data_IF_271220153637
#
_entry.id   IF_271220153637
#
_cell.length_a   1.000
_cell.length_b   1.000
_cell.length_c   1.000
_cell.angle_alpha   90.00
_cell.angle_beta   90.00
_cell.angle_gamma   90.00
#
_symmetry.space_group_name_H-M   'P 1'
#
loop_
_entity.id
_entity.type
_entity.pdbx_description
1 polymer ?
#
# COMPACT_ATOMS: atom_id res chain seq x y z
N UNK A 1 -31.25 -59.49 12.87
CA UNK A 1 -32.03 -58.04 11.62
C UNK A 1 -30.72 -57.16 12.60
N UNK A 2 -29.74 -56.95 13.38
CA UNK A 2 -29.31 -55.72 14.17
C UNK A 2 -28.07 -55.76 13.72
N UNK A 3 -26.92 -55.95 12.86
CA UNK A 3 -25.70 -55.74 12.35
C UNK A 3 -25.33 -54.78 11.53
N UNK A 4 -26.48 -54.27 11.10
CA UNK A 4 -26.58 -52.96 9.86
C UNK A 4 -25.79 -51.67 9.90
N UNK A 5 -26.93 -51.46 11.57
CA UNK A 5 -26.81 -49.65 11.64
C UNK A 5 -25.22 -49.44 12.51
N UNK A 6 -24.60 -49.83 12.95
CA UNK A 6 -23.81 -49.83 13.56
C UNK A 6 -22.42 -49.00 13.19
N UNK A 7 -22.27 -49.67 11.69
CA UNK A 7 -21.04 -49.56 10.94
C UNK A 7 -21.06 -48.55 9.85
N UNK A 8 -22.92 -47.84 9.75
CA UNK A 8 -22.93 -46.74 8.92
C UNK A 8 -22.88 -45.29 10.35
N UNK A 9 -23.11 -45.41 11.44
CA UNK A 9 -23.06 -44.11 12.60
C UNK A 9 -21.91 -44.21 13.13
N UNK A 10 -20.78 -45.21 12.87
CA UNK A 10 -19.30 -45.07 12.90
C UNK A 10 -18.88 -44.39 12.22
N UNK A 11 -19.08 -44.90 10.91
CA UNK A 11 -18.45 -44.30 9.51
C UNK A 11 -19.08 -42.84 9.20
N UNK A 12 -20.38 -42.53 9.84
CA UNK A 12 -20.79 -41.38 9.36
C UNK A 12 -20.00 -39.84 10.79
N UNK A 13 -19.41 -40.64 11.91
CA UNK A 13 -18.92 -40.05 12.90
C UNK A 13 -17.82 -40.27 12.59
N UNK A 14 -17.47 -40.87 11.86
CA UNK A 14 -15.56 -40.46 11.57
C UNK A 14 -15.52 -39.58 10.36
N UNK A 15 -16.46 -39.73 9.58
CA UNK A 15 -16.39 -38.38 8.35
C UNK A 15 -16.55 -37.38 8.96
N UNK A 16 -17.84 -36.56 10.16
CA UNK A 16 -17.81 -35.84 10.82
C UNK A 16 -16.67 -35.34 11.63
N UNK A 17 -15.90 -36.52 12.20
CA UNK A 17 -14.80 -35.81 12.71
C UNK A 17 -13.55 -35.41 11.85
N UNK A 18 -13.14 -35.77 10.87
CA UNK A 18 -12.60 -35.84 9.57
C UNK A 18 -12.84 -34.39 9.17
N UNK A 19 -14.04 -34.51 8.80
CA UNK A 19 -15.04 -33.08 8.59
C UNK A 19 -14.48 -31.82 9.64
N UNK A 20 -14.63 -32.21 11.16
CA UNK A 20 -14.51 -30.78 12.00
C UNK A 20 -12.73 -30.77 12.09
N UNK A 21 -12.05 -31.85 11.75
CA UNK A 21 -10.40 -31.85 11.95
C UNK A 21 -9.78 -31.25 10.70
N UNK A 22 -10.59 -30.99 9.51
CA UNK A 22 -10.15 -30.38 8.27
C UNK A 22 -10.99 -28.74 8.22
N UNK A 23 -11.86 -28.89 9.63
CA UNK A 23 -12.02 -27.34 9.54
C UNK A 23 -11.67 -27.25 10.64
N UNK A 24 -10.99 -27.54 11.77
CA UNK A 24 -10.45 -26.53 12.46
C UNK A 24 -9.58 -25.55 12.35
N UNK A 25 -9.99 -24.21 12.26
CA UNK A 25 -9.64 -23.00 11.58
C UNK A 25 -8.34 -22.62 11.36
N UNK A 26 -7.65 -23.24 10.63
CA UNK A 26 -6.44 -23.07 10.02
C UNK A 26 -6.54 -21.27 9.03
N UNK A 27 -6.98 -20.05 10.72
CA UNK A 27 -7.33 -18.75 9.71
C UNK A 27 -6.24 -18.05 10.55
N UNK A 28 -4.96 -18.03 10.05
CA UNK A 28 -3.43 -17.06 9.92
C UNK A 28 -3.04 -16.51 8.76
N UNK A 29 -3.40 -16.62 7.76
CA UNK A 29 -2.36 -16.20 6.42
C UNK A 29 -1.75 -14.91 6.90
N UNK A 30 -1.41 -14.29 8.20
CA UNK A 30 -0.69 -13.47 8.66
C UNK A 30 0.90 -13.95 9.61
N UNK A 31 0.94 -15.25 9.36
CA UNK A 31 2.26 -15.61 10.23
C UNK A 31 3.58 -15.95 8.72
N UNK A 32 4.34 -15.65 9.09
CA UNK A 32 5.55 -15.13 7.83
C UNK A 32 6.33 -16.19 8.62
N UNK A 33 6.90 -17.07 7.22
CA UNK A 33 8.05 -18.02 7.76
C UNK A 33 9.29 -17.71 6.75
N UNK A 34 10.24 -18.72 7.03
CA UNK A 34 12.00 -18.34 6.45
C UNK A 34 12.49 -19.19 6.61
N UNK A 35 12.81 -20.26 5.80
CA UNK A 35 13.74 -21.25 5.89
C UNK A 35 15.25 -20.61 6.08
N UNK A 36 16.05 -21.72 7.18
CA UNK A 36 17.43 -21.13 7.09
C UNK A 36 18.03 -22.31 6.94
N UNK A 37 19.15 -22.95 6.08
CA UNK A 37 20.03 -23.65 6.01
C UNK A 37 21.65 -23.91 6.63
N UNK A 38 21.32 -23.70 8.04
CA UNK A 38 22.43 -23.17 8.96
C UNK A 38 23.65 -24.71 8.79
N UNK A 39 23.44 -25.56 7.89
CA UNK A 39 24.39 -26.76 7.66
C UNK A 39 23.97 -27.70 8.05
N UNK A 40 25.52 -29.09 8.69
CA UNK A 40 25.17 -30.34 9.44
C UNK A 40 25.10 -29.56 10.86
N UNK A 41 24.30 -30.14 11.63
CA UNK A 41 24.27 -29.82 13.39
C UNK A 41 25.34 -30.83 14.03
N UNK A 42 25.36 -29.43 15.14
CA UNK A 42 26.66 -30.32 16.25
C UNK A 42 25.20 -30.88 17.38
N UNK A 43 25.80 -32.50 17.67
CA UNK A 43 24.95 -33.54 17.61
C UNK A 43 23.84 -33.04 19.44
N UNK A 44 24.18 -31.78 20.08
CA UNK A 44 23.57 -31.39 21.10
C UNK A 44 22.67 -30.09 21.07
N UNK A 45 22.50 -29.54 20.00
CA UNK A 45 21.48 -28.58 19.64
C UNK A 45 20.24 -28.98 19.00
N UNK A 46 19.83 -30.22 18.86
CA UNK A 46 18.51 -30.92 19.04
C UNK A 46 17.22 -31.46 19.97
N UNK A 47 18.30 -31.75 20.64
CA UNK A 47 17.49 -32.22 22.08
C UNK A 47 16.69 -31.33 22.93
N UNK A 48 16.73 -29.99 22.80
CA UNK A 48 15.94 -29.54 23.47
C UNK A 48 14.65 -29.16 22.50
N UNK A 49 14.58 -29.35 21.36
CA UNK A 49 12.68 -29.22 20.35
C UNK A 49 12.15 -30.41 19.47
N UNK A 50 12.49 -31.35 19.77
CA UNK A 50 12.55 -33.12 20.11
C UNK A 50 11.22 -32.82 19.04
N UNK A 51 10.06 -32.34 20.22
CA UNK A 51 8.40 -32.00 19.66
C UNK A 51 8.17 -31.07 18.48
N UNK A 52 9.09 -30.19 17.93
CA UNK A 52 8.64 -29.81 17.00
C UNK A 52 9.57 -29.59 15.34
N UNK A 53 10.41 -30.96 15.28
CA UNK A 53 11.22 -31.58 14.40
C UNK A 53 10.36 -31.90 13.29
N UNK A 54 10.40 -31.33 12.30
CA UNK A 54 9.70 -32.24 10.75
C UNK A 54 10.84 -32.74 9.84
N UNK A 55 10.64 -33.97 9.30
CA UNK A 55 11.65 -34.20 8.54
C UNK A 55 11.29 -33.44 6.80
N UNK A 56 12.05 -32.91 6.30
CA UNK A 56 11.59 -32.24 4.65
C UNK A 56 12.14 -32.94 3.83
N UNK A 57 11.65 -33.59 2.58
CA UNK A 57 12.41 -33.53 1.62
C UNK A 57 12.41 -33.49 0.52
N UNK A 58 13.14 -32.55 -0.19
CA UNK A 58 12.82 -31.85 -1.73
C UNK A 58 12.35 -32.97 -2.73
N UNK A 59 11.88 -32.21 -4.28
CA UNK A 59 12.26 -32.82 -4.99
C UNK A 59 13.32 -33.54 -5.63
N UNK A 60 14.61 -33.48 -5.26
CA UNK A 60 16.08 -34.10 -5.33
C UNK A 60 16.15 -35.21 -4.89
N UNK A 61 15.19 -35.83 -3.90
CA UNK A 61 15.27 -36.52 -2.82
C UNK A 61 16.71 -36.19 -1.88
N UNK A 62 16.85 -35.32 -1.56
CA UNK A 62 17.51 -34.47 -0.78
C UNK A 62 16.94 -34.06 1.23
N UNK A 63 17.29 -34.67 1.69
CA UNK A 63 16.48 -35.03 3.06
C UNK A 63 17.22 -33.86 4.29
N UNK A 64 16.36 -33.50 4.95
CA UNK A 64 16.42 -32.40 5.80
C UNK A 64 15.62 -32.85 7.13
N UNK A 65 16.24 -32.17 8.66
CA UNK A 65 15.85 -32.06 9.60
C UNK A 65 15.38 -30.49 9.92
N UNK A 66 14.01 -30.16 10.03
CA UNK A 66 13.94 -28.72 10.36
C UNK A 66 13.02 -28.59 11.17
N UNK A 67 13.80 -27.72 12.74
CA UNK A 67 12.79 -27.27 13.59
C UNK A 67 11.90 -25.89 13.37
N UNK A 68 11.01 -26.54 13.24
CA UNK A 68 9.81 -25.59 13.08
C UNK A 68 9.72 -24.73 14.55
N UNK A 69 9.87 -23.21 14.28
CA UNK A 69 9.36 -22.61 15.86
C UNK A 69 7.72 -22.74 16.46
N UNK A 70 7.94 -22.74 17.67
CA UNK A 70 6.30 -23.51 17.95
C UNK A 70 5.62 -21.92 17.56
N UNK A 71 4.31 -22.16 17.07
CA UNK A 71 3.53 -20.53 16.95
C UNK A 71 3.76 -19.59 17.99
N UNK A 72 4.67 -18.65 17.76
CA UNK A 72 4.41 -17.53 18.97
C UNK A 72 2.91 -17.16 18.92
N UNK A 73 2.89 -17.76 19.96
CA UNK A 73 1.12 -17.56 20.42
C UNK A 73 0.46 -16.10 20.33
N UNK A 74 -0.11 -15.27 19.50
CA UNK A 74 0.00 -14.35 19.38
C UNK A 74 -0.44 -13.59 20.49
N UNK A 75 -1.35 -14.56 21.67
CA UNK A 75 -1.35 -13.81 23.29
C UNK A 75 -0.25 -14.18 23.90
N UNK A 76 1.14 -14.91 23.61
CA UNK A 76 2.28 -14.66 24.26
C UNK A 76 2.66 -13.36 24.75
N UNK A 77 2.28 -13.17 25.70
CA UNK A 77 1.90 -11.95 26.42
C UNK A 77 2.94 -10.76 26.16
N UNK A 78 2.47 -10.05 25.22
CA UNK A 78 3.75 -8.73 24.98
C UNK A 78 3.04 -7.96 25.88
N UNK A 79 3.68 -8.24 26.84
CA UNK A 79 3.66 -6.79 28.28
C UNK A 79 3.80 -5.80 27.48
N UNK A 80 3.54 -5.29 27.04
CA UNK A 80 3.72 -3.89 26.59
C UNK A 80 4.31 -3.07 27.46
N UNK A 81 5.74 -2.84 27.69
CA UNK A 81 6.02 -1.59 28.71
C UNK A 81 6.37 -0.38 27.95
N UNK A 82 5.39 0.66 27.86
CA UNK A 82 5.99 2.06 27.20
C UNK A 82 6.23 3.14 28.47
N UNK A 83 7.05 3.98 28.63
CA UNK A 83 7.21 5.37 29.31
C UNK A 83 7.45 5.96 28.64
N UNK A 84 6.57 6.66 27.56
CA UNK A 84 6.82 7.66 26.75
C UNK A 84 5.89 8.80 26.73
N UNK A 85 5.57 9.86 26.17
CA UNK A 85 4.32 10.78 25.25
C UNK A 85 3.19 9.86 25.54
N UNK A 86 2.47 10.37 25.40
CA UNK A 86 0.92 9.93 24.59
C UNK A 86 0.28 10.10 23.66
N UNK A 87 -0.36 9.83 22.45
CA UNK A 87 -0.52 10.14 21.36
C UNK A 87 -1.17 11.53 20.80
N UNK A 88 -1.33 11.63 22.15
CA UNK A 88 -2.07 13.30 22.24
C UNK A 88 -1.31 14.47 22.28
N UNK A 89 0.27 14.15 23.25
CA UNK A 89 1.33 14.83 23.23
C UNK A 89 1.96 14.69 22.36
N UNK A 90 2.16 13.39 21.35
CA UNK A 90 3.09 13.16 20.22
C UNK A 90 2.45 14.02 18.86
N UNK A 91 1.07 14.29 19.08
CA UNK A 91 0.13 14.97 18.14
C UNK A 91 0.36 16.26 18.22
N UNK A 92 0.41 16.69 19.12
CA UNK A 92 0.65 18.39 19.82
C UNK A 92 1.23 19.02 18.47
N UNK A 93 2.33 18.43 18.03
CA UNK A 93 3.10 19.87 17.33
C UNK A 93 2.78 19.75 15.73
N UNK A 94 1.99 18.71 15.63
CA UNK A 94 1.39 18.86 14.11
C UNK A 94 -0.18 19.81 14.41
N UNK A 95 -0.60 19.43 15.05
CA UNK A 95 -2.04 20.20 15.65
C UNK A 95 -1.78 21.46 15.85
N UNK A 96 -1.33 22.12 16.32
CA UNK A 96 -0.24 23.55 17.00
C UNK A 96 0.32 24.12 15.90
N UNK A 97 1.35 23.43 15.27
CA UNK A 97 2.25 23.78 14.73
C UNK A 97 1.87 24.70 13.41
N UNK A 98 0.76 24.67 13.18
CA UNK A 98 -0.15 25.68 11.58
C UNK A 98 0.44 25.27 10.28
N UNK A 99 0.97 24.01 10.16
CA UNK A 99 1.44 23.24 8.65
C UNK A 99 -0.30 22.79 8.13
N UNK A 100 -0.08 23.18 6.69
CA UNK A 100 -1.12 23.37 5.78
C UNK A 100 -0.81 22.11 4.57
N UNK A 101 -1.85 21.03 4.08
CA UNK A 101 -1.48 20.22 3.06
C UNK A 101 -2.74 20.62 2.30
N UNK A 102 -2.06 20.65 1.09
CA UNK A 102 -3.37 20.78 -0.14
C UNK A 102 -3.58 19.75 -0.87
N UNK A 103 -4.78 18.85 -1.01
CA UNK A 103 -5.53 18.18 -2.57
C UNK A 103 -6.38 18.66 -3.11
N UNK A 104 -5.40 18.43 -4.44
CA UNK A 104 -6.17 18.88 -5.79
C UNK A 104 -6.89 18.02 -6.11
N UNK A 105 -8.86 17.85 -6.27
CA UNK A 105 -9.17 17.15 -6.96
C UNK A 105 -9.90 17.84 -8.78
N UNK A 106 -10.85 17.16 -9.51
CA UNK A 106 -11.08 17.28 -10.13
C UNK A 106 -11.80 18.69 -10.69
N UNK A 107 -12.67 19.00 -9.69
CA UNK A 107 -13.42 20.26 -9.18
C UNK A 107 -13.04 21.08 -7.90
N UNK A 108 -12.93 20.52 -6.75
CA UNK A 108 -12.74 20.95 -5.42
C UNK A 108 -11.15 20.83 -4.78
N UNK A 109 -10.56 22.05 -4.58
CA UNK A 109 -9.33 22.15 -4.33
C UNK A 109 -9.81 22.06 -2.46
N UNK A 110 -9.03 20.82 -2.03
CA UNK A 110 -8.79 20.91 -0.74
C UNK A 110 -8.18 21.48 0.54
N UNK A 111 -8.04 22.56 0.82
CA UNK A 111 -7.14 23.06 2.22
C UNK A 111 -7.19 22.17 3.52
N UNK A 112 -6.12 21.39 4.29
CA UNK A 112 -6.60 21.33 5.68
C UNK A 112 -5.13 21.70 6.33
N UNK A 113 -5.26 22.35 6.96
CA UNK A 113 -4.57 23.13 8.00
C UNK A 113 -4.57 22.43 9.54
N UNK A 114 -3.78 21.76 9.86
CA UNK A 114 -3.94 20.65 10.98
C UNK A 114 -4.01 21.28 12.11
N UNK A 115 -5.01 20.97 12.90
CA UNK A 115 -5.80 21.66 14.06
C UNK A 115 -6.53 23.08 13.80
N UNK A 116 -6.56 23.63 12.65
CA UNK A 116 -7.33 24.99 12.29
C UNK A 116 -8.52 24.76 11.58
N UNK A 117 -8.62 24.32 10.09
CA UNK A 117 -9.38 24.23 9.12
C UNK A 117 -9.26 22.94 8.29
N UNK A 118 -10.57 22.60 8.06
CA UNK A 118 -10.49 21.78 6.59
C UNK A 118 -11.04 22.71 5.44
N UNK A 119 -10.66 23.41 4.90
CA UNK A 119 -11.92 23.92 3.67
C UNK A 119 -11.56 23.37 2.16
N UNK A 120 -13.03 23.10 1.32
CA UNK A 120 -13.07 23.54 -0.09
C UNK A 120 -13.23 24.81 -0.75
N UNK A 121 -12.62 24.54 -1.92
CA UNK A 121 -12.97 25.82 -2.63
C UNK A 121 -12.79 25.19 -3.91
N UNK A 122 -13.31 26.13 -5.30
CA UNK A 122 -13.00 26.33 -6.06
C UNK A 122 -13.35 27.56 -6.84
N UNK A 123 -12.05 27.56 -7.69
CA UNK A 123 -11.86 28.93 -8.56
C UNK A 123 -12.17 28.69 -9.91
N UNK A 124 -12.79 29.56 -10.61
CA UNK A 124 -12.73 29.77 -11.82
C UNK A 124 -12.54 31.13 -12.74
N UNK A 125 -11.13 31.43 -13.36
CA UNK A 125 -10.42 32.51 -13.97
C UNK A 125 -10.97 32.03 -15.65
N UNK A 126 -12.03 33.49 -15.39
CA UNK A 126 -12.26 33.54 -16.75
C UNK A 126 -11.27 35.03 -17.64
N UNK A 127 -10.90 34.79 -18.67
CA UNK A 127 -9.86 36.03 -19.42
C UNK A 127 -11.25 37.03 -19.29
N UNK A 128 -10.78 38.05 -18.41
CA UNK A 128 -11.28 39.65 -18.73
C UNK A 128 -12.67 39.71 -17.84
N UNK A 129 -12.79 38.59 -16.60
CA UNK A 129 -14.05 38.42 -15.64
C UNK A 129 -13.09 38.63 -14.49
N UNK A 130 -13.77 39.03 -13.21
CA UNK A 130 -13.18 38.83 -11.76
C UNK A 130 -13.42 37.02 -11.87
N UNK A 131 -12.43 36.63 -10.77
CA UNK A 131 -12.68 35.63 -10.31
C UNK A 131 -13.58 34.90 -9.49
N UNK A 132 -14.71 33.59 -9.92
CA UNK A 132 -15.65 33.42 -9.31
C UNK A 132 -14.88 32.33 -7.93
N UNK A 133 -15.22 32.94 -6.66
CA UNK A 133 -14.50 31.55 -5.67
C UNK A 133 -15.90 31.01 -5.26
N UNK A 134 -15.80 29.15 -5.21
CA UNK A 134 -16.72 29.06 -4.43
C UNK A 134 -15.84 28.31 -3.25
N UNK A 135 -16.44 28.49 -1.65
CA UNK A 135 -15.66 28.22 -0.76
C UNK A 135 -16.57 27.40 0.68
N UNK A 136 -16.48 26.67 0.95
CA UNK A 136 -16.62 25.92 2.48
C UNK A 136 -15.94 25.44 3.07
N UNK A 137 -16.16 25.94 4.79
CA UNK A 137 -15.13 24.96 5.53
C UNK A 137 -16.07 23.94 6.39
N UNK A 138 -15.21 22.58 5.87
CA UNK A 138 -15.41 21.38 6.35
C UNK A 138 -15.49 21.32 7.63
N UNK A 139 -14.90 21.83 8.02
CA UNK A 139 -14.41 21.97 10.37
C UNK A 139 -13.34 23.01 9.87
N UNK A 140 -13.79 23.86 11.21
CA UNK A 140 -13.05 24.55 12.17
C UNK A 140 -12.67 24.60 13.35
N UNK A 141 -11.36 24.85 13.55
CA UNK A 141 -10.56 24.41 15.00
C UNK A 141 -10.63 22.65 15.12
N UNK A 142 -10.41 22.68 16.76
CA UNK A 142 -10.42 21.02 16.57
C UNK A 142 -10.62 20.85 18.34
N UNK A 143 -10.99 19.22 18.28
CA UNK A 143 -11.18 18.81 19.72
C UNK A 143 -10.97 17.53 19.41
N UNK A 144 -10.71 17.15 20.48
CA UNK A 144 -10.44 15.27 21.13
C UNK A 144 -12.07 14.60 20.50
N UNK A 145 -12.16 13.72 20.44
CA UNK A 145 -13.44 13.11 20.40
C UNK A 145 -13.47 12.48 22.24
N UNK A 146 -14.91 13.00 22.37
CA UNK A 146 -15.16 12.75 23.74
C UNK A 146 -15.31 11.03 24.00
N UNK A 147 -15.99 10.32 22.79
CA UNK A 147 -15.89 9.04 22.99
C UNK A 147 -15.26 8.30 23.86
N UNK A 148 -15.56 7.30 25.09
CA UNK A 148 -14.13 6.59 25.90
C UNK A 148 -13.33 5.14 24.97
N UNK A 149 -13.49 5.40 23.85
CA UNK A 149 -13.22 4.57 23.05
C UNK A 149 -11.71 5.14 22.73
N UNK A 150 -11.55 6.56 22.51
CA UNK A 150 -10.43 7.21 22.21
C UNK A 150 -9.49 7.86 23.08
N UNK A 151 -9.99 6.93 24.53
CA UNK A 151 -9.16 7.34 25.85
C UNK A 151 -7.99 7.14 25.81
N UNK A 152 -7.52 5.90 24.57
CA UNK A 152 -6.59 5.31 24.66
C UNK A 152 -5.46 6.52 24.06
N UNK A 153 -6.12 7.56 23.44
CA UNK A 153 -4.98 8.69 22.82
C UNK A 153 -4.21 9.40 23.84
N UNK A 154 -5.16 9.85 25.31
CA UNK A 154 -4.13 9.67 26.37
C UNK A 154 -2.92 9.73 27.71
N UNK A 155 -2.95 8.07 26.89
CA UNK A 155 -2.53 7.03 27.78
C UNK A 155 -0.97 7.24 27.63
N UNK A 156 -0.01 7.61 28.90
CA UNK A 156 1.45 7.89 28.78
C UNK A 156 2.18 7.14 29.31
N UNK A 157 1.62 6.22 30.12
CA UNK A 157 2.08 4.79 30.42
C UNK A 157 1.71 3.53 30.50
N UNK A 158 1.76 2.31 29.67
CA UNK A 158 1.25 1.35 29.53
C UNK A 158 2.20 -0.17 30.45
N UNK A 159 1.53 -0.54 31.29
CA UNK A 159 2.42 -1.42 31.44
C UNK A 159 1.35 -2.80 32.06
N UNK A 160 1.19 -4.00 31.36
CA UNK A 160 -0.02 -4.80 30.84
C UNK A 160 0.24 -5.25 29.58
N UNK A 161 -0.74 -6.74 29.68
CA UNK A 161 -0.69 -7.05 28.17
C UNK A 161 -1.50 -6.51 26.97
N UNK A 162 -0.72 -6.26 26.21
CA UNK A 162 -1.33 -5.09 25.09
C UNK A 162 -2.68 -5.47 24.48
N UNK A 163 -3.20 -6.52 24.13
CA UNK A 163 -4.41 -7.12 23.83
C UNK A 163 -5.32 -6.38 25.29
N UNK A 164 -5.45 -5.82 26.39
CA UNK A 164 -5.88 -5.58 26.95
C UNK A 164 -6.49 -3.64 26.61
N UNK A 165 -5.84 -3.23 26.09
CA UNK A 165 -5.94 -1.61 25.09
C UNK A 165 -6.35 -1.76 23.90
N UNK A 166 -7.47 -1.33 23.99
CA UNK A 166 -8.43 -1.57 23.07
C UNK A 166 -7.99 0.17 22.35
N UNK A 167 -7.28 0.20 20.91
CA UNK A 167 -7.18 1.41 19.95
C UNK A 167 -8.10 1.07 18.66
N UNK A 168 -8.80 2.31 18.64
CA UNK A 168 -9.55 1.83 17.36
C UNK A 168 -8.36 1.94 16.11
N UNK A 169 -9.33 1.17 14.82
CA UNK A 169 -8.51 0.93 13.93
C UNK A 169 -9.20 1.09 12.72
N UNK A 170 -8.46 0.97 11.39
CA UNK A 170 -9.62 1.10 10.29
C UNK A 170 -8.94 0.07 9.56
N UNK A 171 -9.89 -0.73 8.59
CA UNK A 171 -9.39 -1.75 7.96
C UNK A 171 -8.94 -0.91 6.51
N UNK A 172 -7.78 -1.32 6.12
CA UNK A 172 -7.20 -0.67 4.69
C UNK A 172 -5.88 -1.53 4.57
N UNK A 173 -5.92 -2.35 3.05
CA UNK A 173 -4.97 -2.84 2.42
C UNK A 173 -4.75 -3.89 3.11
N UNK A 174 -6.24 -4.79 3.69
CA UNK A 174 -6.39 -6.10 4.42
C UNK A 174 -5.52 -6.57 5.43
N UNK A 175 -5.38 -5.02 6.02
CA UNK A 175 -4.72 -4.94 7.60
C UNK A 175 -5.92 -3.83 8.34
N UNK A 176 -6.01 -4.22 9.46
CA UNK A 176 -6.34 -3.33 10.48
C UNK A 176 -5.25 -2.37 11.17
N UNK A 177 -5.67 -1.07 11.10
CA UNK A 177 -4.60 -0.03 10.95
C UNK A 177 -4.88 1.26 12.01
N UNK A 178 -4.18 0.95 13.31
CA UNK A 178 -4.43 1.64 13.93
C UNK A 178 -4.63 3.48 13.99
N UNK A 179 -5.30 4.15 14.26
CA UNK A 179 -5.51 5.66 13.88
C UNK A 179 -5.17 6.27 15.16
N UNK A 180 -5.00 7.82 14.86
CA UNK A 180 -5.55 8.37 16.31
C UNK A 180 -6.22 9.98 15.67
N UNK A 181 -7.89 10.21 16.13
CA UNK A 181 -8.97 11.38 16.02
C UNK A 181 -8.62 12.02 16.57
N UNK A 182 -8.86 13.17 15.82
CA UNK A 182 -9.66 14.61 16.26
C UNK A 182 -10.89 15.19 15.62
N UNK A 183 -11.59 15.91 16.38
CA UNK A 183 -13.04 16.29 15.47
C UNK A 183 -12.75 17.74 14.98
N UNK A 184 -12.73 18.12 13.81
CA UNK A 184 -12.95 19.53 13.10
C UNK A 184 -14.06 19.77 12.88
N UNK A 185 -14.56 20.75 13.96
CA UNK A 185 -16.12 21.69 14.10
C UNK A 185 -16.37 22.65 13.31
N UNK A 186 -17.69 22.99 13.77
CA UNK A 186 -17.77 23.99 13.86
C UNK A 186 -17.50 25.02 12.09
N UNK A 187 -18.06 23.80 10.83
CA UNK A 187 -17.06 24.53 10.03
C UNK A 187 -18.68 25.15 9.20
N UNK A 188 -18.79 25.60 7.66
CA UNK A 188 -19.87 26.60 7.37
C UNK A 188 -20.99 25.98 7.53
N UNK A 189 -22.52 26.32 7.83
CA UNK A 189 -23.10 25.73 7.83
C UNK A 189 -23.76 25.06 6.64
N UNK A 190 -24.61 23.77 7.13
CA UNK A 190 -25.15 22.96 5.85
C UNK A 190 -26.41 23.03 5.87
N UNK A 191 -26.74 23.70 4.39
CA UNK A 191 -28.42 23.75 4.37
C UNK A 191 -28.99 22.68 4.23
N UNK A 192 -28.30 21.80 3.76
CA UNK A 192 -29.44 20.16 3.81
C UNK A 192 -29.67 19.82 5.05
N UNK A 193 -29.07 20.00 6.31
CA UNK A 193 -28.85 19.79 7.56
C UNK A 193 -29.47 21.00 8.77
N UNK A 194 -30.74 21.53 8.40
CA UNK A 194 -31.37 22.36 8.93
C UNK A 194 -30.40 23.26 9.42
N UNK A 195 -29.19 23.83 8.75
CA UNK A 195 -28.07 25.19 9.07
C UNK A 195 -26.91 24.11 10.16
N UNK A 196 -27.13 22.83 10.15
CA UNK A 196 -26.13 22.51 11.54
C UNK A 196 -24.50 22.21 11.01
N UNK A 197 -23.38 23.21 11.54
CA UNK A 197 -22.13 23.31 10.65
C UNK A 197 -21.42 21.75 9.91
N UNK A 198 -21.12 22.08 9.32
CA UNK A 198 -20.16 20.65 8.67
C UNK A 198 -19.07 20.71 9.37
N UNK A 199 -19.04 19.18 9.53
CA UNK A 199 -17.80 18.71 10.55
C UNK A 199 -16.90 17.41 10.21
N UNK A 200 -15.40 17.45 10.28
CA UNK A 200 -14.70 16.50 9.67
C UNK A 200 -14.14 15.77 10.96
N UNK A 201 -14.32 14.30 10.81
CA UNK A 201 -13.16 13.34 11.73
C UNK A 201 -11.96 13.07 10.92
N UNK A 202 -11.04 13.75 11.45
CA UNK A 202 -9.43 13.60 11.49
C UNK A 202 -8.65 12.86 11.70
N UNK A 203 -8.22 11.57 10.85
CA UNK A 203 -7.82 10.56 11.46
C UNK A 203 -6.57 10.08 10.83
N UNK A 204 -5.00 10.60 11.86
CA UNK A 204 -3.67 10.37 11.74
C UNK A 204 -3.34 8.95 11.93
N UNK A 205 -2.87 8.34 10.61
CA UNK A 205 -2.11 6.87 10.82
C UNK A 205 -0.38 7.19 10.90
N UNK A 206 0.09 6.39 11.64
CA UNK A 206 1.59 6.19 11.89
C UNK A 206 2.31 5.99 9.92
N UNK A 207 3.01 6.79 9.49
CA UNK A 207 3.50 6.20 8.57
C UNK A 207 5.02 7.29 9.27
N UNK A 208 6.24 6.32 8.46
CA UNK A 208 7.61 6.95 9.28
C UNK A 208 7.84 7.92 8.46
N UNK A 209 7.44 8.35 7.43
CA UNK A 209 8.05 9.49 6.79
C UNK A 209 6.45 10.35 5.94
N UNK A 210 5.25 10.39 6.93
CA UNK A 210 4.30 11.05 6.57
C UNK A 210 4.47 12.47 7.39
N UNK A 211 4.18 13.57 6.32
CA UNK A 211 4.57 14.92 6.71
C UNK A 211 3.04 15.56 6.65
N UNK A 212 1.87 14.58 7.19
CA UNK A 212 0.46 15.30 7.25
C UNK A 212 -0.13 15.58 5.70
N UNK A 213 0.13 14.70 4.99
CA UNK A 213 -0.70 14.65 3.68
C UNK A 213 -1.88 13.83 3.72
N UNK A 214 -2.71 14.19 3.05
CA UNK A 214 -3.66 13.30 2.80
C UNK A 214 -3.89 12.60 1.82
N UNK A 215 -4.16 11.25 2.82
CA UNK A 215 -4.27 10.27 2.01
C UNK A 215 -5.80 9.87 1.51
N UNK A 216 -6.75 10.33 2.27
CA UNK A 216 -7.78 9.82 1.79
C UNK A 216 -8.96 11.06 2.63
N UNK A 217 -10.03 11.56 1.43
CA UNK A 217 -10.86 12.69 1.92
C UNK A 217 -12.58 11.95 1.19
N UNK A 218 -13.29 12.09 2.16
CA UNK A 218 -14.56 11.14 1.70
C UNK A 218 -15.36 12.36 2.31
N UNK A 219 -17.20 11.81 1.85
CA UNK A 219 -18.28 12.72 2.79
C UNK A 219 -18.38 11.41 2.74
N UNK A 220 -18.78 11.01 3.90
CA UNK A 220 -19.39 9.61 5.24
C UNK A 220 -21.04 9.95 5.22
N UNK A 221 -21.73 11.22 5.34
CA UNK A 221 -22.69 11.26 5.30
C UNK A 221 -22.91 12.64 5.26
N UNK A 222 -24.51 13.26 4.66
CA UNK A 222 -24.25 14.71 4.40
C UNK A 222 -23.73 16.00 6.00
N UNK A 223 -23.03 16.76 5.11
CA UNK A 223 -22.10 17.43 5.69
C UNK A 223 -21.03 16.65 6.67
N UNK A 224 -20.58 15.56 7.01
CA UNK A 224 -19.83 14.90 7.78
C UNK A 224 -19.29 14.07 7.06
N UNK A 225 -17.66 14.61 7.20
CA UNK A 225 -16.50 14.31 6.09
C UNK A 225 -14.65 13.56 7.11
N UNK A 226 -14.44 12.38 6.33
CA UNK A 226 -13.52 12.04 6.88
C UNK A 226 -12.71 11.91 6.24
N UNK A 227 -11.22 12.24 6.96
CA UNK A 227 -9.94 12.73 6.57
C UNK A 227 -8.94 11.97 7.42
N UNK A 228 -7.59 10.95 6.71
CA UNK A 228 -7.30 9.98 6.31
C UNK A 228 -5.91 10.80 6.28
N UNK A 229 -4.78 10.98 6.92
CA UNK A 229 -3.69 11.09 6.68
C UNK A 229 -2.42 10.47 7.60
N UNK A 230 -1.83 10.76 7.04
CA UNK A 230 -0.15 10.14 7.49
C UNK A 230 0.71 10.92 8.47
N UNK A 231 1.38 10.60 9.93
CA UNK A 231 2.39 11.05 10.44
C UNK A 231 3.16 10.32 11.05
N UNK A 232 4.69 10.83 11.40
CA UNK A 232 5.51 9.99 11.43
C UNK A 232 5.30 10.34 13.28
N UNK A 233 4.58 11.37 13.66
CA UNK A 233 4.69 11.78 14.73
C UNK A 233 4.35 10.40 15.55
N UNK A 234 3.44 9.35 15.31
CA UNK A 234 2.83 8.57 16.13
C UNK A 234 3.93 7.26 16.03
N UNK A 235 4.69 7.24 15.12
CA UNK A 235 5.32 5.76 15.04
C UNK A 235 6.48 5.64 16.28
N UNK A 236 6.21 6.32 16.77
CA UNK A 236 7.64 6.16 18.34
C UNK A 236 6.22 5.58 19.02
N UNK A 237 4.91 5.70 19.02
CA UNK A 237 3.82 5.29 19.90
C UNK A 237 3.99 3.75 19.81
N UNK A 238 3.91 2.89 20.67
CA UNK A 238 3.82 1.30 20.14
C UNK A 238 2.19 1.18 20.26
N UNK A 239 1.02 1.37 19.89
CA UNK A 239 -0.15 1.38 20.04
C UNK A 239 -0.35 1.73 18.62
N UNK A 240 0.37 2.45 18.31
CA UNK A 240 0.01 3.46 16.40
C UNK A 240 0.74 2.86 15.69
N UNK A 241 1.87 2.40 16.09
CA UNK A 241 2.89 2.10 15.27
C UNK A 241 2.26 0.77 14.28
N UNK A 242 2.36 0.37 13.05
CA UNK A 242 1.89 -0.66 12.31
C UNK A 242 3.27 -1.70 12.64
N UNK A 243 2.46 -3.18 13.34
CA UNK A 243 3.52 -4.02 13.17
C UNK A 243 4.07 -4.35 12.42
N UNK A 244 4.93 -4.78 11.85
CA UNK A 244 5.47 -6.16 10.82
C UNK A 244 5.09 -7.01 11.74
N UNK A 245 4.81 -8.31 11.05
CA UNK A 245 4.76 -9.58 11.08
C UNK A 245 5.85 -10.00 11.62
N UNK A 246 6.19 -10.64 12.77
CA UNK A 246 7.55 -11.54 12.77
C UNK A 246 7.64 -12.60 11.91
N UNK A 247 8.92 -12.79 11.17
CA UNK A 247 9.22 -13.82 10.45
C UNK A 247 9.84 -14.60 11.18
N UNK A 248 9.08 -15.65 11.33
CA UNK A 248 9.85 -17.26 12.15
C UNK A 248 10.40 -17.45 11.28
N UNK A 249 11.95 -17.85 12.03
CA UNK A 249 12.77 -18.76 11.12
C UNK A 249 12.69 -20.41 10.97
N UNK A 250 12.14 -20.71 10.62
CA UNK A 250 12.48 -22.29 10.28
C UNK A 250 13.88 -22.95 10.53
N UNK A 251 14.71 -23.55 10.54
CA UNK A 251 16.49 -23.65 10.37
C UNK A 251 16.00 -25.42 10.29
N UNK A 252 16.66 -25.58 9.36
CA UNK A 252 16.67 -27.28 8.41
C UNK A 252 18.23 -27.32 8.24
N UNK A 253 18.29 -28.83 8.89
CA UNK A 253 19.93 -29.12 9.20
C UNK A 253 19.86 -30.19 7.80
N UNK A 254 20.85 -30.62 7.35
CA UNK A 254 21.01 -31.65 6.47
C UNK A 254 21.17 -32.81 6.54
N UNK A 255 20.83 -33.86 6.46
CA UNK A 255 21.01 -35.39 6.99
C UNK A 255 21.89 -36.34 5.95
N UNK A 256 22.37 -37.23 6.68
CA UNK A 256 23.60 -38.09 5.74
C UNK A 256 22.85 -38.45 4.09
N UNK A 257 23.79 -38.17 3.35
CA UNK A 257 23.58 -38.16 2.02
C UNK A 257 22.87 -36.75 1.13
N UNK A 258 22.67 -35.76 1.94
CA UNK A 258 22.12 -34.37 1.62
C UNK A 258 23.15 -33.11 1.39
N UNK A 259 22.67 -32.48 0.24
CA UNK A 259 23.99 -31.36 0.56
C UNK A 259 23.35 -30.34 1.59
N UNK A 260 24.09 -29.64 2.22
CA UNK A 260 24.24 -28.16 3.05
C UNK A 260 23.18 -27.62 2.86
N UNK A 261 22.52 -27.00 1.59
CA UNK A 261 21.74 -26.37 1.47
C UNK A 261 21.14 -27.42 0.26
N UNK A 262 19.54 -27.41 0.06
CA UNK A 262 19.14 -27.82 -1.06
C UNK A 262 19.67 -27.32 -2.52
N UNK A 263 19.91 -28.08 -3.74
CA UNK A 263 19.98 -27.65 -5.02
C UNK A 263 19.75 -26.26 -5.35
N UNK A 264 18.22 -26.31 -5.13
CA UNK A 264 17.38 -25.56 -5.52
C UNK A 264 17.20 -24.68 -5.09
N UNK A 265 17.43 -24.72 -4.19
CA UNK A 265 17.58 -23.36 -2.66
C UNK A 265 18.94 -22.71 -3.34
N UNK A 266 20.22 -23.34 -3.59
CA UNK A 266 21.07 -22.33 -3.81
C UNK A 266 20.75 -22.04 -5.32
N UNK A 267 20.11 -22.47 -6.38
CA UNK A 267 20.27 -22.40 -7.40
C UNK A 267 18.97 -20.70 -7.40
N UNK A 268 18.45 -20.52 -6.36
CA UNK A 268 17.66 -19.00 -6.42
C UNK A 268 18.48 -18.05 -5.50
N UNK A 269 19.36 -18.82 -4.48
CA UNK A 269 20.28 -17.67 -4.05
C UNK A 269 21.19 -17.29 -4.85
N UNK A 270 21.81 -18.42 -5.69
CA UNK A 270 22.54 -17.75 -6.64
C UNK A 270 22.34 -16.63 -7.29
N UNK A 271 21.33 -16.59 -8.03
CA UNK A 271 20.51 -15.63 -8.57
C UNK A 271 19.93 -14.54 -7.79
N UNK A 272 19.98 -14.71 -6.66
CA UNK A 272 20.08 -13.25 -5.62
C UNK A 272 21.11 -12.49 -5.13
N UNK A 273 22.51 -13.46 -5.18
CA UNK A 273 23.71 -13.09 -4.66
C UNK A 273 24.53 -12.27 -5.79
N UNK A 274 24.40 -12.00 -6.94
CA UNK A 274 24.97 -11.13 -8.07
C UNK A 274 24.65 -9.91 -7.37
N UNK A 275 24.16 -9.45 -6.50
CA UNK A 275 23.93 -8.04 -5.95
C UNK A 275 25.03 -7.48 -4.88
N UNK A 276 25.46 -8.53 -3.58
CA UNK A 276 25.97 -8.44 -2.79
C UNK A 276 27.78 -8.62 -2.21
N UNK A 277 28.59 -8.21 -2.89
CA UNK A 277 29.86 -8.19 -2.43
C UNK A 277 30.74 -6.93 -2.27
N UNK A 278 30.83 -5.98 -1.52
CA UNK A 278 31.94 -6.29 -0.26
C UNK A 278 31.59 -5.06 0.37
N UNK A 279 32.32 -5.24 1.80
CA UNK A 279 32.33 -4.25 2.51
C UNK A 279 33.67 -4.66 2.59
N UNK A 280 34.71 -3.52 2.97
CA UNK A 280 35.76 -3.89 3.37
C UNK A 280 35.92 -3.60 5.01
N UNK A 281 36.46 -4.44 5.87
CA UNK A 281 36.83 -4.15 7.16
C UNK A 281 37.30 -2.93 7.42
N UNK A 282 36.77 -2.76 8.79
CA UNK A 282 37.11 -1.38 9.81
C UNK A 282 38.25 -1.62 10.02
N UNK A 283 39.81 -1.10 9.45
CA UNK A 283 41.09 -0.55 10.46
C UNK A 283 40.96 1.20 10.84
N UNK A 284 40.88 1.12 11.85
CA UNK A 284 41.33 2.30 12.60
C UNK A 284 42.83 3.28 12.10
N UNK A 285 42.79 4.28 12.02
CA UNK A 285 43.97 5.12 12.00
C UNK A 285 43.83 6.48 12.20
N UNK A 286 43.95 8.40 12.98
CA UNK A 286 43.72 9.56 12.75
C UNK A 286 44.36 9.98 12.17
N UNK A 287 43.10 11.46 12.24
CA UNK A 287 43.58 12.92 12.22
C UNK A 287 43.95 13.53 10.94
N UNK A 288 43.38 14.43 10.15
CA UNK A 288 43.57 15.77 10.00
C UNK A 288 42.50 16.76 9.35
N UNK A 289 42.38 18.11 9.34
CA UNK A 289 41.75 18.60 9.49
C UNK A 289 41.28 19.50 7.43
N UNK A 290 39.95 20.32 7.51
CA UNK A 290 40.06 20.68 6.70
C UNK A 290 39.99 20.71 5.04
N UNK A 291 38.29 21.16 4.22
CA UNK A 291 38.54 22.25 3.66
C UNK A 291 36.92 22.07 2.53
N UNK A 292 36.61 23.16 2.28
CA UNK A 292 35.13 22.79 1.45
C UNK A 292 35.46 22.40 0.22
N UNK A 293 34.90 21.97 -0.69
CA UNK A 293 34.45 22.35 -2.01
C UNK A 293 32.67 21.38 -2.19
N UNK A 294 32.42 22.05 -2.68
CA UNK A 294 30.75 21.65 -3.70
C UNK A 294 31.20 20.80 -4.40
N UNK A 295 30.94 19.36 -4.64
CA UNK A 295 30.59 19.46 -5.87
C UNK A 295 29.62 17.78 -6.16
N UNK A 296 29.22 18.32 -6.96
CA UNK A 296 27.79 17.20 -7.73
C UNK A 296 27.76 16.24 -8.16
N UNK A 297 27.96 15.01 -7.73
CA UNK A 297 27.63 13.72 -7.86
C UNK A 297 26.51 12.48 -7.28
N UNK A 298 25.77 12.20 -8.42
CA UNK A 298 25.25 11.30 -8.20
C UNK A 298 25.06 10.16 -7.30
N UNK A 299 23.50 10.16 -6.75
CA UNK A 299 22.61 9.02 -6.26
C UNK A 299 22.24 8.48 -6.79
N UNK A 300 22.96 7.28 -7.31
CA UNK A 300 22.70 6.02 -7.95
C UNK A 300 21.65 5.44 -7.58
N UNK A 301 20.54 4.95 -8.29
CA UNK A 301 19.49 4.10 -6.98
C UNK A 301 20.19 2.59 -6.90
N UNK A 302 19.71 2.46 -5.66
CA UNK A 302 19.70 0.76 -5.15
C UNK A 302 18.31 0.26 -5.41
N UNK A 303 18.33 -0.11 -6.72
CA UNK A 303 17.34 -1.12 -6.90
C UNK A 303 17.36 -2.47 -6.18
N UNK A 304 16.85 -2.81 -5.77
CA UNK A 304 16.54 -4.50 -5.06
C UNK A 304 15.99 -5.74 -6.06
N UNK A 305 16.27 -6.75 -6.24
CA UNK A 305 16.19 -7.51 -7.05
C UNK A 305 14.26 -7.95 -7.08
N UNK A 306 13.72 -7.35 -5.86
CA UNK A 306 12.08 -7.69 -5.49
C UNK A 306 11.42 -6.21 -6.55
N UNK A 307 12.10 -5.12 -6.88
CA UNK A 307 11.98 -3.86 -7.67
C UNK A 307 11.94 -4.28 -9.17
N UNK A 308 13.06 -5.18 -9.65
CA UNK A 308 12.67 -5.61 -11.14
C UNK A 308 11.62 -6.32 -11.35
N UNK A 309 11.63 -7.57 -10.84
CA UNK A 309 10.42 -8.36 -10.64
C UNK A 309 9.19 -7.33 -11.20
N UNK A 310 9.12 -6.70 -9.62
CA UNK A 310 7.53 -6.12 -9.89
C UNK A 310 7.15 -5.52 -11.20
N UNK A 311 8.54 -4.41 -11.66
CA UNK A 311 8.46 -3.73 -13.06
C UNK A 311 8.52 -4.37 -14.29
N UNK A 312 8.79 -5.71 -13.90
CA UNK A 312 8.53 -7.09 -15.50
C UNK A 312 6.98 -7.16 -15.32
N UNK A 313 6.58 -7.38 -14.53
CA UNK A 313 5.57 -8.11 -13.97
C UNK A 313 4.23 -6.69 -14.35
N UNK A 314 4.91 -5.87 -14.15
CA UNK A 314 4.24 -4.12 -14.38
C UNK A 314 3.69 -3.87 -15.86
N UNK A 315 4.96 -4.33 -16.57
CA UNK A 315 5.33 -3.86 -18.08
C UNK A 315 4.70 -4.80 -18.78
N UNK A 316 4.50 -6.56 -18.53
CA UNK A 316 3.75 -7.28 -19.19
C UNK A 316 2.38 -7.89 -18.84
N UNK A 317 2.02 -6.68 -17.95
CA UNK A 317 0.55 -6.33 -17.61
C UNK A 317 0.02 -7.59 -16.59
N UNK A 318 1.00 -8.45 -15.78
CA UNK A 318 0.66 -9.52 -15.08
C UNK A 318 0.58 -8.49 -13.58
N UNK A 319 1.11 -7.36 -13.62
CA UNK A 319 0.61 -6.51 -12.38
C UNK A 319 -0.24 -5.26 -12.52
N UNK A 320 -1.36 -5.26 -11.96
CA UNK A 320 -2.11 -3.80 -12.28
C UNK A 320 -2.18 -2.79 -11.18
N UNK A 321 -2.26 -1.84 -11.59
CA UNK A 321 -2.51 -0.64 -10.78
C UNK A 321 -4.07 -0.81 -10.63
N UNK A 322 -4.33 -0.25 -9.01
CA UNK A 322 -5.34 -0.42 -8.64
C UNK A 322 -5.50 1.20 -7.88
N UNK A 323 -6.68 1.84 -8.25
CA UNK A 323 -7.13 2.71 -7.61
C UNK A 323 -8.75 3.64 -7.70
N UNK A 324 -8.98 4.77 -7.46
CA UNK A 324 -10.16 5.46 -7.28
C UNK A 324 -10.81 5.03 -6.23
N UNK A 325 -11.57 6.86 -6.17
CA UNK A 325 -12.11 7.41 -4.67
C UNK A 325 -13.69 7.00 -4.91
N UNK A 326 -14.43 7.02 -3.84
CA UNK A 326 -15.48 6.96 -3.98
C UNK A 326 -16.16 5.82 -4.62
N UNK A 327 -17.73 5.71 -5.34
CA UNK A 327 -18.42 5.06 -6.00
C UNK A 327 -17.56 4.08 -7.34
N UNK A 328 -16.72 4.48 -7.82
CA UNK A 328 -16.07 4.11 -8.93
C UNK A 328 -14.70 4.12 -8.51
N UNK A 329 -14.20 2.49 -8.93
CA UNK A 329 -12.87 2.08 -8.94
C UNK A 329 -12.19 1.69 -10.11
N UNK A 330 -10.92 1.83 -9.84
CA UNK A 330 -10.08 2.15 -11.71
C UNK A 330 -9.51 0.79 -10.92
N UNK A 331 -8.76 0.17 -12.33
CA UNK A 331 -7.59 -0.96 -12.68
C UNK A 331 -7.20 -0.55 -14.36
N UNK A 332 -6.10 -0.21 -13.98
CA UNK A 332 -4.81 -0.25 -15.17
C UNK A 332 -4.05 -1.31 -15.15
N UNK A 333 -3.92 -2.25 -16.21
CA UNK A 333 -3.14 -3.05 -16.84
C UNK A 333 -2.44 -2.76 -17.65
N UNK A 334 -0.62 -2.45 -17.58
CA UNK A 334 -0.18 -1.79 -18.79
C UNK A 334 0.04 -2.57 -19.79
N UNK A 335 0.04 -2.51 -21.33
CA UNK A 335 -0.15 -3.20 -22.23
C UNK A 335 -1.33 -3.94 -22.43
N UNK A 336 -2.86 -4.07 -21.40
CA UNK A 336 -3.76 -4.99 -21.44
C UNK A 336 -4.88 -4.06 -21.66
N UNK A 337 -5.48 -3.04 -20.79
CA UNK A 337 -6.77 -2.60 -20.48
C UNK A 337 -6.76 -1.30 -19.35
N UNK A 338 -7.64 -0.53 -19.58
CA UNK A 338 -8.34 0.04 -18.65
C UNK A 338 -9.41 0.48 -18.39
N UNK A 339 -9.92 0.02 -17.47
CA UNK A 339 -11.03 -0.64 -16.67
C UNK A 339 -11.67 0.79 -15.45
N UNK A 340 -13.06 0.85 -15.41
CA UNK A 340 -13.69 1.03 -14.22
C UNK A 340 -14.63 0.26 -13.84
N UNK A 341 -14.78 0.04 -12.33
CA UNK A 341 -15.79 -0.58 -11.63
C UNK A 341 -16.72 -0.20 -10.71
N UNK A 342 -17.54 -0.69 -9.72
CA UNK A 342 -17.71 -0.49 -8.67
C UNK A 342 -18.52 -1.82 -8.17
N UNK A 343 -18.66 -1.94 -7.07
CA UNK A 343 -18.58 -3.15 -6.51
C UNK A 343 -19.98 -2.41 -5.26
N UNK A 344 -21.34 -2.92 -5.57
CA UNK A 344 -22.21 -3.47 -4.73
C UNK A 344 -22.53 -4.80 -3.85
N UNK A 345 -23.73 -4.72 -3.50
CA UNK A 345 -24.64 -5.77 -3.24
C UNK A 345 -24.86 -7.21 -3.79
N UNK A 346 -24.98 -6.52 -5.03
CA UNK A 346 -25.31 -7.18 -5.97
C UNK A 346 -24.15 -7.75 -7.53
N UNK A 347 -23.13 -7.48 -7.38
CA UNK A 347 -22.11 -7.60 -7.84
C UNK A 347 -21.39 -6.75 -8.48
N UNK A 348 -20.22 -7.13 -9.25
CA UNK A 348 -19.29 -6.10 -9.80
C UNK A 348 -19.83 -5.83 -11.16
N UNK A 349 -19.56 -4.35 -11.36
CA UNK A 349 -20.06 -4.02 -12.29
C UNK A 349 -18.96 -3.26 -13.02
N UNK A 350 -18.33 -3.84 -14.15
CA UNK A 350 -17.47 -3.40 -14.70
C UNK A 350 -17.61 -2.33 -16.00
N UNK A 351 -16.90 -1.59 -16.56
CA UNK A 351 -16.84 -0.81 -17.69
C UNK A 351 -15.32 -0.43 -18.15
N UNK A 352 -15.46 -1.18 -19.57
CA UNK A 352 -13.77 -1.46 -20.33
C UNK A 352 -13.91 0.22 -20.36
N UNK A 353 -12.88 0.79 -20.40
CA UNK A 353 -12.50 1.90 -20.97
C UNK A 353 -11.57 1.91 -21.99
N UNK A 354 -10.63 0.91 -22.63
CA UNK A 354 -10.12 0.99 -23.62
C UNK A 354 -9.28 -0.16 -23.33
N UNK A 355 -8.93 -1.06 -24.05
CA UNK A 355 -7.77 -2.04 -24.41
C UNK A 355 -6.34 -1.68 -25.11
N UNK A 356 -5.28 -2.44 -24.93
CA UNK A 356 -3.99 -1.83 -25.88
C UNK A 356 -4.63 -2.26 -26.87
N UNK A 357 -3.62 -1.52 -28.14
CA UNK A 357 -3.65 -2.41 -29.66
C UNK A 357 -2.30 -1.11 -29.74
N UNK A 358 -0.95 -2.13 -29.95
CA UNK A 358 0.19 -0.88 -29.92
C UNK A 358 -0.15 -0.14 -31.35
N UNK A 359 -0.76 -0.69 -32.45
CA UNK A 359 -0.55 -0.27 -33.88
C UNK A 359 -1.73 0.98 -33.65
N UNK A 360 -3.09 0.84 -32.88
CA UNK A 360 -3.87 2.39 -32.39
C UNK A 360 -2.85 3.12 -31.90
N UNK A 361 -2.28 2.85 -30.87
CA UNK A 361 -1.33 3.72 -30.19
C UNK A 361 -0.56 4.41 -30.84
N UNK A 362 0.32 4.07 -31.99
CA UNK A 362 1.33 4.58 -32.51
C UNK A 362 0.46 5.55 -33.95
N UNK A 363 -0.49 4.80 -34.26
CA UNK A 363 -1.22 5.91 -35.49
C UNK A 363 -1.80 6.95 -34.22
N UNK A 364 -2.41 6.94 -33.35
CA UNK A 364 -2.56 7.77 -32.76
C UNK A 364 -1.89 8.59 -32.07
N UNK A 365 -0.32 9.11 -32.20
CA UNK A 365 0.82 9.19 -31.50
C UNK A 365 0.97 10.20 -32.46
N UNK A 366 0.78 9.42 -33.66
CA UNK A 366 1.32 9.85 -35.33
C UNK A 366 1.03 11.68 -35.50
N UNK A 367 -0.78 11.04 -35.31
CA UNK A 367 -1.13 12.43 -35.21
C UNK A 367 -1.30 13.35 -34.07
N UNK A 368 -1.18 12.99 -32.83
CA UNK A 368 -0.47 13.85 -31.52
C UNK A 368 0.30 14.48 -31.70
N UNK A 369 1.69 13.89 -32.25
CA UNK A 369 3.34 15.03 -32.23
C UNK A 369 2.60 16.14 -32.87
N UNK A 370 1.29 16.35 -34.21
CA UNK A 370 1.54 17.42 -34.91
C UNK A 370 0.91 18.54 -33.87
N UNK A 371 0.54 18.29 -32.74
CA UNK A 371 0.31 18.85 -31.45
C UNK A 371 1.05 19.26 -30.01
N UNK A 372 2.17 19.09 -30.70
CA UNK A 372 3.59 18.66 -29.42
C UNK A 372 3.03 18.07 -27.79
N UNK A 373 3.91 17.57 -27.30
CA UNK A 373 4.05 16.60 -26.16
C UNK A 373 5.23 17.97 -25.66
N UNK A 374 5.38 18.47 -24.63
CA UNK A 374 6.24 19.33 -23.92
C UNK A 374 7.23 18.16 -23.16
N UNK A 375 8.09 17.63 -23.61
CA UNK A 375 9.71 16.87 -22.88
C UNK A 375 9.60 16.99 -21.54
N UNK A 376 8.69 16.99 -20.81
CA UNK A 376 8.86 16.82 -19.11
C UNK A 376 9.56 15.78 -19.06
N UNK A 377 10.37 14.95 -18.12
CA UNK A 377 10.82 14.08 -17.89
C UNK A 377 10.20 13.02 -17.02
N UNK A 378 8.75 13.77 -16.39
CA UNK A 378 8.29 12.54 -15.75
C UNK A 378 6.97 12.23 -15.65
N UNK A 379 6.27 12.19 -17.12
CA UNK A 379 5.45 11.53 -17.68
C UNK A 379 5.20 10.94 -18.94
N UNK A 380 4.45 9.78 -19.60
CA UNK A 380 4.20 9.19 -20.99
C UNK A 380 2.35 9.09 -20.70
N UNK A 381 2.25 9.10 -22.09
CA UNK A 381 0.82 8.88 -22.40
C UNK A 381 0.39 8.15 -23.34
N UNK A 382 -0.41 7.21 -22.87
CA UNK A 382 -0.45 6.12 -23.78
C UNK A 382 -2.11 5.78 -24.17
N UNK A 383 -2.30 5.46 -25.22
CA UNK A 383 -3.83 5.45 -25.54
C UNK A 383 -3.93 4.11 -25.74
N UNK A 384 -6.02 4.04 -25.51
CA UNK A 384 -6.17 2.56 -25.40
C UNK A 384 -7.37 2.59 -26.01
N UNK A 385 -8.09 1.96 -27.16
CA UNK A 385 -8.93 1.91 -27.95
C UNK A 385 -9.79 0.58 -27.63
N UNK A 386 -11.42 0.81 -28.44
CA UNK A 386 -11.90 -0.77 -28.28
C UNK A 386 -12.54 -0.68 -27.09
N UNK A 387 -12.98 0.48 -26.33
CA UNK A 387 -13.81 -0.15 -24.60
C UNK A 387 -14.77 -0.34 -25.17
N UNK A 388 -15.95 -1.15 -23.98
CA UNK A 388 -17.38 -1.06 -23.87
C UNK A 388 -18.05 -0.29 -25.07
N UNK A 389 -18.87 -0.64 -25.55
CA UNK A 389 -19.85 0.52 -26.35
C UNK A 389 -20.66 1.67 -25.49
N UNK A 390 -20.32 2.93 -25.99
CA UNK A 390 -21.18 3.70 -25.47
C UNK A 390 -22.28 4.29 -25.58
N UNK A 391 -23.45 4.33 -24.96
CA UNK A 391 -24.74 4.64 -25.18
C UNK A 391 -25.49 5.53 -25.40
N UNK A 392 -24.57 6.57 -25.31
CA UNK A 392 -24.56 8.57 -25.71
C UNK A 392 -24.12 8.21 -27.02
N UNK A 393 -23.04 8.14 -27.76
CA UNK A 393 -22.76 7.77 -28.87
C UNK A 393 -22.81 6.80 -29.88
N UNK A 394 -23.00 6.04 -29.21
CA UNK A 394 -22.92 4.16 -30.44
C UNK A 394 -21.48 3.84 -30.37
N UNK A 395 -20.31 4.85 -30.22
CA UNK A 395 -18.89 4.36 -30.34
C UNK A 395 -18.37 3.34 -29.05
N UNK A 396 -17.85 2.77 -29.74
CA UNK A 396 -16.75 2.01 -28.42
C UNK A 396 -15.65 3.27 -27.72
N UNK A 397 -15.34 2.98 -26.25
CA UNK A 397 -15.34 3.71 -25.11
C UNK A 397 -13.90 3.89 -25.54
N UNK A 398 -12.75 5.36 -25.34
CA UNK A 398 -11.49 5.57 -25.72
C UNK A 398 -10.82 6.10 -24.56
N UNK A 399 -9.62 5.24 -24.04
CA UNK A 399 -8.71 6.72 -22.99
C UNK A 399 -7.49 6.80 -22.78
N UNK A 400 -7.23 7.55 -23.14
CA UNK A 400 -5.55 8.36 -23.08
C UNK A 400 -5.49 8.00 -21.41
N UNK A 401 -4.27 7.19 -21.33
CA UNK A 401 -3.70 6.83 -19.91
C UNK A 401 -2.29 7.70 -19.84
N UNK A 402 -2.49 8.43 -18.76
CA UNK A 402 -1.26 9.33 -18.31
C UNK A 402 -0.58 8.99 -17.30
N UNK A 403 0.37 8.19 -17.67
CA UNK A 403 1.48 7.31 -16.32
C UNK A 403 2.44 8.56 -16.12
N UNK A 404 2.40 8.90 -14.75
CA UNK A 404 3.31 10.30 -13.72
C UNK A 404 3.85 9.45 -13.13
N UNK A 405 5.34 9.64 -13.06
CA UNK A 405 6.43 9.13 -11.71
C UNK A 405 5.87 10.76 -10.67
N UNK A 406 5.03 9.51 -9.24
CA UNK A 406 5.29 10.20 -7.92
C UNK A 406 6.23 9.45 -7.58
N UNK A 407 7.24 10.04 -6.85
CA UNK A 407 8.02 10.00 -5.56
C UNK A 407 7.51 9.98 -4.60
N UNK A 408 7.16 8.67 -4.13
CA UNK A 408 7.05 8.07 -2.56
C UNK A 408 7.30 7.12 -1.73
N UNK A 409 7.57 6.90 -0.74
CA UNK A 409 8.36 6.11 0.12
C UNK A 409 7.58 4.23 -0.07
N UNK A 410 6.66 4.56 -0.43
CA UNK A 410 5.95 2.97 -0.97
C UNK A 410 6.05 3.34 -2.12
N UNK A 411 6.63 2.15 -2.79
CA UNK A 411 6.12 1.71 -4.20
C UNK A 411 5.28 1.25 -4.72
N UNK A 412 3.99 0.49 -3.97
CA UNK A 412 2.74 0.53 -4.21
C UNK A 412 2.04 1.84 -4.21
N UNK A 413 2.38 3.20 -3.63
CA UNK A 413 1.43 4.51 -3.70
C UNK A 413 0.91 4.19 -5.35
N UNK A 414 -0.69 3.95 -5.59
CA UNK A 414 -0.87 4.91 -6.58
C UNK A 414 -1.99 5.37 -6.60
N UNK A 415 -1.96 6.55 -7.67
CA UNK A 415 -3.14 8.04 -7.78
C UNK A 415 -3.92 7.85 -8.59
N UNK A 416 -5.32 7.10 -8.84
CA UNK A 416 -5.86 6.84 -9.71
C UNK A 416 -7.02 8.11 -10.31
N UNK A 417 -6.90 8.74 -11.36
CA UNK A 417 -8.23 9.68 -11.45
C UNK A 417 -8.67 9.56 -13.48
N UNK A 418 -9.86 9.69 -12.99
CA UNK A 418 -10.80 9.69 -14.56
C UNK A 418 -11.16 11.25 -14.77
N UNK A 419 -11.00 11.65 -16.17
CA UNK A 419 -11.76 12.80 -16.37
C UNK A 419 -11.99 12.33 -17.74
N UNK A 420 -13.04 13.06 -18.43
CA UNK A 420 -14.57 12.43 -19.08
C UNK A 420 -14.07 14.29 -20.26
N UNK A 421 -13.05 14.27 -20.98
CA UNK A 421 -13.17 16.01 -21.47
C UNK A 421 -14.10 15.72 -23.00
N UNK A 422 -14.56 14.54 -23.73
CA UNK A 422 -15.59 14.29 -23.96
C UNK A 422 -16.19 13.23 -24.24
N UNK A 423 -17.69 13.04 -24.61
CA UNK A 423 -18.62 11.83 -23.81
C UNK A 423 -17.96 10.51 -24.59
N UNK A 424 -17.94 9.50 -23.39
CA UNK A 424 -17.30 8.44 -23.32
C UNK A 424 -15.68 8.55 -24.36
N UNK A 425 -14.90 9.75 -24.20
CA UNK A 425 -13.63 10.30 -24.37
C UNK A 425 -12.95 10.10 -23.43
N UNK A 426 -11.80 9.47 -22.52
CA UNK A 426 -11.18 9.45 -21.11
C UNK A 426 -10.09 10.17 -21.40
N UNK A 427 -9.79 10.66 -19.93
CA UNK A 427 -8.26 10.62 -19.86
C UNK A 427 -7.95 10.02 -18.30
N UNK A 428 -7.61 8.69 -18.04
CA UNK A 428 -6.89 8.09 -17.18
C UNK A 428 -5.57 8.71 -16.60
N UNK A 429 -5.80 9.39 -15.41
CA UNK A 429 -4.10 9.80 -14.74
C UNK A 429 -3.75 8.86 -13.88
N UNK A 430 -2.65 8.17 -13.79
CA UNK A 430 -2.51 7.15 -13.03
C UNK A 430 -0.97 7.67 -12.32
N UNK A 431 -1.05 8.43 -11.07
CA UNK A 431 0.68 8.39 -10.58
C UNK A 431 0.83 7.41 -9.77
N UNK A 432 2.17 7.04 -9.93
CA UNK A 432 2.96 5.63 -8.82
C UNK A 432 4.42 6.14 -9.22
N UNK A 433 5.19 5.41 -7.76
CA UNK A 433 6.36 5.13 -7.75
C UNK A 433 7.07 4.70 -8.68
N UNK A 434 6.19 3.43 -8.69
CA UNK A 434 7.04 2.14 -9.96
C UNK A 434 6.89 3.04 -10.97
N UNK A 435 6.62 4.24 -11.71
CA UNK A 435 6.20 4.85 -12.93
C UNK A 435 8.12 5.39 -13.35
N UNK A 436 8.09 5.79 -11.84
CA UNK A 436 9.45 6.60 -11.93
C UNK A 436 10.85 6.34 -12.48
N UNK A 437 11.40 4.69 -12.68
CA UNK A 437 12.45 4.09 -12.93
C UNK A 437 11.95 4.11 -14.60
N UNK A 438 10.93 3.76 -14.86
CA UNK A 438 10.31 3.55 -16.27
C UNK A 438 10.24 4.34 -17.38
N UNK A 439 10.58 5.75 -16.63
CA UNK A 439 10.46 6.96 -17.82
C UNK A 439 11.52 7.55 -18.30
N UNK A 440 12.57 7.16 -17.65
CA UNK A 440 13.76 7.24 -18.58
C UNK A 440 14.48 6.00 -19.74
N UNK A 441 13.13 4.87 -19.69
CA UNK A 441 13.21 3.76 -20.84
C UNK A 441 11.84 4.13 -21.99
N UNK A 442 11.98 5.42 -22.40
CA UNK A 442 10.70 5.78 -23.12
C UNK A 442 10.93 5.53 -24.33
N UNK A 443 10.62 5.08 -25.20
CA UNK A 443 10.77 4.93 -26.46
C UNK A 443 10.25 5.78 -27.70
N UNK A 444 10.81 6.41 -28.71
CA UNK A 444 9.82 7.62 -29.41
C UNK A 444 8.57 7.61 -29.63
N UNK A 445 7.92 6.41 -29.24
CA UNK A 445 6.15 6.56 -29.03
C UNK A 445 5.65 6.54 -27.49
N UNK A 446 6.59 6.63 -26.91
CA UNK A 446 6.25 6.73 -24.87
C UNK A 446 6.49 5.24 -24.78
N UNK A 447 6.30 4.22 -25.49
CA UNK A 447 6.01 2.87 -24.78
C UNK A 447 7.66 2.91 -23.67
N UNK A 448 7.22 2.08 -23.14
CA UNK A 448 8.11 2.24 -21.59
C UNK A 448 8.57 0.87 -21.69
N UNK A 449 9.71 0.53 -21.44
CA UNK A 449 10.94 -0.83 -21.52
C UNK A 449 11.80 -1.39 -20.36
N UNK A 450 11.96 -2.04 -20.32
CA UNK A 450 13.04 -2.96 -18.97
C UNK A 450 14.49 -2.41 -19.06
N UNK A 451 14.68 -2.00 -20.23
CA UNK A 451 16.13 -2.33 -20.61
C UNK A 451 16.52 -0.48 -21.22
N UNK A 452 17.50 0.09 -21.35
CA UNK A 452 17.73 1.23 -22.11
C UNK A 452 18.05 0.73 -23.44
N UNK A 453 17.13 1.69 -24.21
CA UNK A 453 17.06 1.59 -25.47
C UNK A 453 18.18 1.33 -26.01
N UNK A 454 18.68 0.59 -26.84
CA UNK A 454 20.17 0.68 -27.52
C UNK A 454 20.14 1.38 -28.50
N UNK A 455 21.40 2.25 -28.45
CA UNK A 455 21.61 3.39 -29.49
C UNK A 455 21.34 3.05 -31.33
#
# INVERSE_FOLDING_TARGET
MENLDAAWLTSLHILFFLLAVTCASFNSDNVLFQLQFPGASSPGQMEQFADNILTMTTANNEQYQCIVPPENDPNAQNVLSYDGPSANKLMEPVLKGGSCTLRVETYWTYELCHGMHLRQFHEEKLPGRDTKKQEFFLGKDFAYPPDEQFACQNISKIKGPAKDIKVPTIYMEGKDIPFFEVIMGNGTPCDLKSNTPRLTRVKYICDKNGRGDILSLKETSTCEYEAILFSAHLCSHPLYRLKESPINMIRCHAMDGSPANPEAYEALNKKDNIHHVSQPKAETDTDTKIVQSVDRATRGPVTSLADDQLLRDFLQGDYCLHGGQGWWKFEFCYGKYAQQYHLDKTGKTIVLLGAWDEDAHKKWWADAKKAKPSSSSKQVTHFYSGGDMCDLTGKPRQVQVKLKCKESLSQHAVTIYLVEPATCDYILGVEASIICPLLDSADEFGLLHTDEPKP
#
